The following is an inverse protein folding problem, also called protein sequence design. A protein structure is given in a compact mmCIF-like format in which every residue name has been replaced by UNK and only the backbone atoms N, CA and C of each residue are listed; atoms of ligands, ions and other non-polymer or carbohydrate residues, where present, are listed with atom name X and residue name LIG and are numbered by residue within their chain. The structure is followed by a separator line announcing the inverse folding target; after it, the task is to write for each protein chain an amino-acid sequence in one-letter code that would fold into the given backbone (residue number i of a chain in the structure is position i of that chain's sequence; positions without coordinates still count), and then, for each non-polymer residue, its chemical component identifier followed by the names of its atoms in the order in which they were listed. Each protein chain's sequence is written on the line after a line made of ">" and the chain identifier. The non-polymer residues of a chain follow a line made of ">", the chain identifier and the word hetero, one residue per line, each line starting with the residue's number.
data_IF_204298128590
#
_entry.id   IF_204298128590
#
_cell.length_a   1.000
_cell.length_b   1.000
_cell.length_c   1.000
_cell.angle_alpha   90.00
_cell.angle_beta   90.00
_cell.angle_gamma   90.00
#
_symmetry.space_group_name_H-M   'P 1'
#
loop_
_entity.id
_entity.type
_entity.pdbx_description
1 polymer ?
#
# COMPACT_ATOMS: atom_id res chain seq x y z
N UNK A 1 -8.79 29.01 -2.44
CA UNK A 1 -9.92 28.76 -3.30
C UNK A 1 -11.49 29.33 -3.06
N UNK A 2 -11.58 30.06 -4.26
CA UNK A 2 -12.59 30.99 -4.89
C UNK A 2 -13.78 30.74 -4.15
N UNK A 3 -15.47 31.49 -4.42
CA UNK A 3 -16.43 30.91 -3.79
C UNK A 3 -16.80 30.01 -4.07
N UNK A 4 -17.04 29.66 -5.63
CA UNK A 4 -17.56 28.60 -6.31
C UNK A 4 -17.06 27.02 -5.69
N UNK A 5 -15.69 27.33 -5.44
CA UNK A 5 -14.86 25.52 -4.68
C UNK A 5 -15.63 25.56 -3.94
N UNK A 6 -15.99 26.78 -2.47
CA UNK A 6 -16.73 26.41 -1.32
C UNK A 6 -18.08 26.15 -1.61
N UNK A 7 -18.82 26.20 -2.09
CA UNK A 7 -20.04 26.05 -2.80
C UNK A 7 -20.09 24.15 -3.31
N UNK A 8 -19.66 24.42 -3.92
CA UNK A 8 -19.18 22.49 -4.68
C UNK A 8 -18.98 21.84 -3.62
N UNK A 9 -18.15 21.90 -2.67
CA UNK A 9 -17.73 21.17 -1.68
C UNK A 9 -18.86 21.16 -0.29
N UNK A 10 -19.32 22.58 -0.09
CA UNK A 10 -20.59 22.23 0.82
C UNK A 10 -21.67 21.68 -0.33
N UNK A 11 -22.27 21.48 -1.17
CA UNK A 11 -23.25 21.26 -1.61
C UNK A 11 -23.00 19.44 -1.89
N UNK A 12 -21.77 18.77 -1.82
CA UNK A 12 -21.44 17.60 -1.83
C UNK A 12 -21.32 17.04 -0.50
N UNK A 13 -21.65 17.91 0.48
CA UNK A 13 -21.85 16.48 1.81
C UNK A 13 -23.25 16.49 2.40
N UNK A 14 -23.92 15.87 2.21
CA UNK A 14 -25.37 15.42 2.47
C UNK A 14 -25.33 14.30 2.90
N UNK A 15 -26.30 13.81 3.82
CA UNK A 15 -26.77 12.39 4.57
C UNK A 15 -26.93 12.08 3.01
N UNK A 16 -26.40 10.49 3.19
CA UNK A 16 -26.96 9.77 2.04
C UNK A 16 -28.28 8.91 1.70
N UNK A 17 -28.77 8.77 1.30
CA UNK A 17 -30.17 7.53 0.87
C UNK A 17 -29.97 6.32 1.27
N UNK A 18 -30.81 5.91 1.93
CA UNK A 18 -30.69 4.19 2.57
C UNK A 18 -29.92 3.27 1.00
N UNK A 19 -30.20 3.41 -0.09
CA UNK A 19 -29.91 2.76 -0.74
C UNK A 19 -28.62 2.72 -1.18
N UNK A 20 -27.67 4.82 -1.63
CA UNK A 20 -26.78 4.44 -1.84
C UNK A 20 -25.64 4.16 -0.71
N UNK A 21 -26.24 3.94 0.72
CA UNK A 21 -25.41 3.76 1.80
C UNK A 21 -25.38 2.59 1.99
N UNK A 22 -25.91 1.71 1.79
CA UNK A 22 -25.97 0.10 1.79
C UNK A 22 -25.03 -0.41 0.46
N UNK A 23 -25.05 0.25 -0.65
CA UNK A 23 -24.35 0.08 -1.57
C UNK A 23 -22.55 0.34 -1.57
N UNK A 24 -22.53 1.79 -0.59
CA UNK A 24 -21.34 1.47 -0.14
C UNK A 24 -20.78 0.83 0.91
N UNK A 25 -21.64 0.09 1.63
CA UNK A 25 -21.59 -1.19 2.35
C UNK A 25 -21.36 -2.16 1.64
N UNK A 26 -22.28 -2.59 0.75
CA UNK A 26 -22.08 -3.80 0.23
C UNK A 26 -20.62 -4.20 -0.77
N UNK A 27 -20.02 -3.05 -1.15
CA UNK A 27 -19.35 -3.27 -2.33
C UNK A 27 -18.01 -3.89 -1.83
N UNK A 28 -17.64 -2.84 -0.51
CA UNK A 28 -16.39 -3.58 -0.35
C UNK A 28 -16.08 -4.88 0.56
N UNK A 29 -17.41 -5.00 0.76
CA UNK A 29 -17.51 -6.38 1.80
C UNK A 29 -18.01 -7.64 0.47
N UNK A 30 -18.34 -7.45 -0.28
CA UNK A 30 -18.38 -8.74 -1.30
C UNK A 30 -17.24 -8.86 -1.98
N UNK A 31 -15.92 -7.72 -1.67
CA UNK A 31 -15.05 -7.73 -2.64
C UNK A 31 -14.12 -8.82 -1.68
N UNK A 32 -14.11 -8.35 -0.25
CA UNK A 32 -13.69 -9.13 0.74
C UNK A 32 -14.00 -10.92 1.04
N UNK A 33 -15.25 -10.71 1.05
CA UNK A 33 -15.45 -12.46 1.12
C UNK A 33 -15.70 -13.20 -0.39
N UNK A 34 -15.49 -12.61 -1.26
CA UNK A 34 -14.85 -13.36 -2.27
C UNK A 34 -13.20 -13.45 -2.27
N UNK A 35 -12.75 -12.43 -1.95
CA UNK A 35 -10.96 -13.20 -1.70
C UNK A 35 -11.07 -13.66 -0.75
N UNK A 36 -11.39 -13.95 0.61
CA UNK A 36 -11.48 -14.55 1.63
C UNK A 36 -11.87 -15.92 1.22
N UNK A 37 -13.22 -16.38 0.30
CA UNK A 37 -13.27 -17.40 -0.39
C UNK A 37 -12.92 -18.21 -1.05
N UNK A 38 -11.96 -17.34 -1.80
CA UNK A 38 -10.75 -17.76 -2.96
C UNK A 38 -9.91 -18.06 -2.59
N UNK A 39 -9.40 -17.37 -1.50
CA UNK A 39 -8.17 -18.23 -0.34
C UNK A 39 -8.43 -18.82 0.01
N UNK A 40 -9.61 -19.45 0.76
CA UNK A 40 -9.90 -20.66 1.68
C UNK A 40 -9.99 -22.03 0.46
N UNK A 41 -10.75 -21.55 -0.53
CA UNK A 41 -10.91 -22.52 -1.70
C UNK A 41 -9.38 -23.37 -2.10
N UNK A 42 -8.51 -21.96 -2.50
CA UNK A 42 -7.03 -22.60 -2.70
C UNK A 42 -6.48 -23.43 -2.14
N UNK A 43 -6.34 -22.95 -0.66
CA UNK A 43 -5.49 -23.24 0.03
C UNK A 43 -5.91 -24.77 0.92
N UNK A 44 -7.39 -24.85 0.75
CA UNK A 44 -7.95 -26.20 0.95
C UNK A 44 -7.67 -27.13 -0.28
N UNK A 45 -7.88 -26.69 -1.07
CA UNK A 45 -7.53 -27.88 -2.24
C UNK A 45 -5.84 -28.15 -2.52
N UNK A 46 -4.56 -26.84 -1.99
CA UNK A 46 -3.64 -26.90 -2.24
C UNK A 46 -2.90 -28.25 -0.51
N UNK A 47 -3.42 -27.84 0.02
CA UNK A 47 -3.89 -28.72 1.48
C UNK A 47 -4.72 -30.27 1.07
N UNK A 48 -5.40 -30.75 0.34
CA UNK A 48 -5.45 -31.76 -0.11
C UNK A 48 -4.91 -32.70 -0.82
N UNK A 49 -4.09 -31.32 -1.84
CA UNK A 49 -2.91 -32.33 -2.67
C UNK A 49 -2.05 -32.94 -1.97
N UNK A 50 -1.40 -32.12 -1.21
CA UNK A 50 0.06 -31.67 -0.88
C UNK A 50 -0.21 -32.60 0.84
N UNK A 51 -0.19 -31.85 1.92
CA UNK A 51 -0.33 -31.98 3.20
C UNK A 51 -1.33 -32.63 3.77
N UNK A 52 -2.32 -33.74 3.21
CA UNK A 52 -3.21 -34.35 3.37
C UNK A 52 -2.75 -35.85 4.50
N UNK A 53 -3.19 -35.68 5.61
CA UNK A 53 -2.71 -36.05 6.61
C UNK A 53 -1.49 -35.97 7.44
N UNK A 54 -0.92 -35.01 7.16
CA UNK A 54 0.37 -34.79 7.67
C UNK A 54 0.29 -33.13 8.67
N UNK A 55 -0.82 -32.37 8.36
CA UNK A 55 -1.03 -31.13 9.26
C UNK A 55 -2.67 -30.80 8.85
N UNK A 56 -2.83 -30.25 10.17
CA UNK A 56 -4.45 -29.97 10.32
C UNK A 56 -4.80 -29.49 9.05
N UNK A 57 -6.21 -29.44 8.41
CA UNK A 57 -6.62 -28.59 7.38
C UNK A 57 -6.84 -27.72 7.80
N UNK A 58 -6.88 -26.54 6.53
CA UNK A 58 -7.14 -24.60 6.66
C UNK A 58 -8.65 -24.81 7.55
N UNK A 59 -8.81 -23.75 8.73
CA UNK A 59 -10.03 -23.91 9.20
C UNK A 59 -10.91 -22.56 8.61
N UNK A 60 -12.28 -22.56 8.06
CA UNK A 60 -13.09 -21.41 7.16
C UNK A 60 -13.12 -20.29 7.77
N UNK A 61 -12.64 -20.06 9.99
CA UNK A 61 -12.92 -19.01 10.22
C UNK A 61 -11.87 -18.37 10.28
N UNK A 62 -10.69 -18.69 10.03
CA UNK A 62 -9.38 -17.86 10.23
C UNK A 62 -9.44 -17.11 8.81
N UNK A 63 -10.01 -17.06 7.83
CA UNK A 63 -9.81 -16.33 6.53
C UNK A 63 -10.88 -15.42 6.50
N UNK A 64 -12.36 -15.33 7.60
CA UNK A 64 -13.15 -14.16 7.96
C UNK A 64 -12.37 -13.40 9.51
N UNK A 65 -11.69 -12.84 8.69
CA UNK A 65 -11.20 -11.58 9.74
C UNK A 65 -11.99 -10.38 10.18
N UNK A 66 -12.36 -9.62 10.93
CA UNK A 66 -13.05 -8.92 11.87
C UNK A 66 -11.99 -8.10 11.95
N UNK A 67 -12.12 -6.49 11.10
CA UNK A 67 -11.27 -5.68 11.28
C UNK A 67 -11.51 -5.03 12.57
N UNK A 68 -10.29 -4.60 13.34
CA UNK A 68 -9.87 -3.87 14.68
C UNK A 68 -10.75 -3.18 14.49
N UNK A 69 -10.88 -2.86 15.57
CA UNK A 69 -12.49 -1.58 16.21
C UNK A 69 -11.52 0.00 15.70
N UNK A 70 -10.11 0.02 15.89
CA UNK A 70 -9.00 1.03 15.54
C UNK A 70 -9.43 1.68 14.38
N UNK A 71 -9.73 0.88 13.24
CA UNK A 71 -9.83 0.64 11.97
C UNK A 71 -11.42 1.62 12.08
N UNK A 72 -11.76 1.60 12.24
CA UNK A 72 -13.18 2.52 12.21
C UNK A 72 -12.54 4.01 12.24
N UNK A 73 -11.49 4.80 12.88
CA UNK A 73 -10.82 5.79 12.61
C UNK A 73 -10.73 5.98 10.91
N UNK A 74 -10.25 5.11 10.44
CA UNK A 74 -9.98 5.47 9.03
C UNK A 74 -11.04 6.17 8.61
N UNK A 75 -12.32 6.19 8.70
CA UNK A 75 -13.07 7.22 8.26
C UNK A 75 -13.23 8.61 8.56
N UNK A 76 -12.59 9.08 8.99
CA UNK A 76 -12.27 10.31 8.89
C UNK A 76 -11.37 10.99 7.94
N UNK A 77 -10.02 9.63 7.73
CA UNK A 77 -9.25 10.66 6.68
C UNK A 77 -9.92 9.79 5.97
N UNK A 78 -10.74 8.74 5.03
CA UNK A 78 -11.33 8.75 3.94
C UNK A 78 -12.34 9.85 3.77
N UNK A 79 -12.82 10.52 4.75
CA UNK A 79 -14.12 11.59 4.35
C UNK A 79 -13.32 12.94 3.82
N UNK A 80 -11.91 13.13 4.57
CA UNK A 80 -11.25 14.23 3.89
C UNK A 80 -11.11 14.27 2.34
N UNK A 81 -9.94 12.63 2.61
CA UNK A 81 -9.69 12.39 0.79
C UNK A 81 -10.79 12.70 0.08
N UNK A 82 -12.39 11.84 0.24
CA UNK A 82 -13.53 12.27 -0.62
C UNK A 82 -13.81 13.52 -0.72
N UNK A 83 -14.22 14.69 0.43
CA UNK A 83 -14.28 15.58 0.12
C UNK A 83 -13.44 16.51 -1.07
N UNK A 84 -12.00 15.77 -1.21
CA UNK A 84 -11.10 16.67 -1.77
C UNK A 84 -11.33 16.22 -3.51
N UNK A 85 -11.24 14.64 -3.11
CA UNK A 85 -10.84 14.41 -4.24
C UNK A 85 -12.92 14.00 -5.22
N UNK A 86 -13.18 14.12 -4.85
CA UNK A 86 -15.15 13.49 -5.37
C UNK A 86 -15.69 14.34 -5.04
N UNK A 87 -15.59 15.87 -4.11
CA UNK A 87 -16.54 16.92 -4.07
C UNK A 87 -15.61 17.93 -4.18
N UNK A 88 -14.27 18.22 -4.52
CA UNK A 88 -13.87 19.07 -5.05
C UNK A 88 -12.84 19.39 -6.68
N UNK A 89 -12.13 18.21 -6.86
CA UNK A 89 -11.32 17.96 -7.71
C UNK A 89 -12.00 17.07 -8.96
N UNK A 90 -12.84 16.28 -8.83
CA UNK A 90 -13.80 15.26 -9.73
C UNK A 90 -14.66 16.30 -10.23
N UNK A 91 -15.40 17.20 -9.60
CA UNK A 91 -16.32 18.11 -10.55
C UNK A 91 -16.12 19.13 -11.35
N UNK A 92 -14.57 19.54 -11.22
CA UNK A 92 -13.95 20.72 -11.94
C UNK A 92 -13.45 19.58 -13.12
N UNK A 93 -12.69 18.28 -13.06
CA UNK A 93 -12.19 17.32 -14.01
C UNK A 93 -13.28 16.93 -15.04
N UNK A 94 -14.56 16.68 -14.05
CA UNK A 94 -15.75 16.23 -15.07
C UNK A 94 -16.29 17.64 -15.68
N UNK A 95 -16.25 18.67 -15.51
CA UNK A 95 -16.49 19.92 -16.44
C UNK A 95 -15.57 20.34 -17.39
N UNK A 96 -14.79 20.09 -17.36
CA UNK A 96 -13.21 20.32 -18.42
C UNK A 96 -12.80 18.99 -19.10
N UNK A 97 -12.94 18.02 -18.76
CA UNK A 97 -12.30 17.32 -19.63
C UNK A 97 -13.66 16.07 -20.14
N UNK A 98 -14.67 16.03 -19.46
CA UNK A 98 -15.81 15.18 -19.46
C UNK A 98 -15.72 14.01 -18.55
N UNK A 99 -17.08 13.56 -18.71
CA UNK A 99 -17.14 12.64 -17.49
C UNK A 99 -16.06 11.33 -17.29
N UNK A 100 -15.79 10.42 -18.48
CA UNK A 100 -15.11 9.70 -17.79
C UNK A 100 -13.16 9.91 -18.05
N UNK A 101 -13.17 10.84 -18.70
CA UNK A 101 -11.69 11.39 -18.71
C UNK A 101 -11.85 12.57 -17.71
N UNK A 102 -12.30 12.39 -16.97
CA UNK A 102 -12.41 13.88 -15.63
C UNK A 102 -12.41 12.06 -14.19
N UNK A 103 -13.26 11.26 -14.33
CA UNK A 103 -12.92 10.56 -13.24
C UNK A 103 -11.66 9.47 -13.56
N UNK A 104 -11.61 9.09 -14.45
CA UNK A 104 -9.45 8.55 -14.79
C UNK A 104 -8.32 9.60 -14.10
N UNK A 105 -8.50 11.11 -14.40
CA UNK A 105 -7.54 11.60 -13.90
C UNK A 105 -7.80 11.67 -12.36
N UNK A 106 -8.59 11.70 -12.10
CA UNK A 106 -8.69 11.58 -10.31
C UNK A 106 -8.15 10.91 -9.92
N UNK A 107 -8.39 9.57 -10.65
CA UNK A 107 -7.87 8.53 -10.22
C UNK A 107 -6.53 7.74 -10.20
N UNK A 108 -6.03 9.16 -11.42
CA UNK A 108 -4.47 8.97 -11.26
C UNK A 108 -3.96 9.78 -10.32
N UNK A 109 -4.59 11.27 -10.16
CA UNK A 109 -4.01 11.73 -9.18
C UNK A 109 -4.33 11.08 -7.93
N UNK A 110 -5.33 10.68 -7.33
CA UNK A 110 -4.51 10.22 -6.05
C UNK A 110 -4.20 8.92 -5.87
N UNK A 111 -3.21 7.88 -6.83
CA UNK A 111 -2.67 6.90 -6.82
C UNK A 111 -1.26 8.22 -7.08
N UNK A 112 -1.25 9.23 -7.46
CA UNK A 112 -0.21 9.56 -6.84
C UNK A 112 0.27 10.58 -5.50
N UNK A 113 -0.92 10.82 -4.85
CA UNK A 113 -0.90 11.45 -3.58
C UNK A 113 -0.65 10.19 -2.37
N UNK A 114 -0.88 8.91 -2.99
CA UNK A 114 -0.55 7.91 -2.03
C UNK A 114 0.91 7.37 -1.86
N UNK A 115 1.61 8.04 -2.74
CA UNK A 115 2.85 7.75 -2.93
C UNK A 115 3.95 7.46 -2.20
N UNK A 116 3.14 9.00 -1.14
CA UNK A 116 4.28 9.18 -0.12
C UNK A 116 4.18 8.31 1.17
N UNK A 117 3.36 8.09 1.22
CA UNK A 117 2.71 6.70 2.51
C UNK A 117 2.84 5.55 1.90
N UNK A 118 3.20 5.10 1.07
CA UNK A 118 3.36 3.72 0.14
C UNK A 118 4.60 3.61 0.69
N UNK A 119 5.79 4.39 0.41
CA UNK A 119 7.27 4.36 0.51
C UNK A 119 7.79 4.98 1.68
N UNK A 120 7.12 5.63 2.37
CA UNK A 120 8.09 6.66 3.64
C UNK A 120 8.49 5.74 4.55
N UNK A 121 8.32 4.46 4.91
CA UNK A 121 8.08 3.13 5.72
C UNK A 121 8.78 2.00 5.75
N UNK A 122 8.93 1.90 4.47
CA UNK A 122 9.87 0.46 4.12
C UNK A 122 10.99 0.93 2.55
N UNK A 123 11.90 -0.34 3.15
CA UNK A 123 12.92 -0.44 2.39
C UNK A 123 12.18 -1.47 1.15
N UNK A 124 11.99 -1.20 -0.06
CA UNK A 124 11.74 -2.33 -1.37
C UNK A 124 12.94 -2.07 -2.19
N UNK A 125 13.03 -3.40 -2.99
CA UNK A 125 13.59 -3.50 -3.96
C UNK A 125 13.31 -3.08 -5.35
N UNK A 126 13.91 -2.71 -5.97
CA UNK A 126 13.25 -2.14 -7.57
C UNK A 126 11.87 -3.01 -7.98
N UNK A 127 11.96 -3.99 -8.03
CA UNK A 127 10.72 -4.90 -8.52
C UNK A 127 9.61 -4.65 -7.31
N UNK A 128 9.95 -4.70 -6.44
CA UNK A 128 8.55 -4.01 -5.57
C UNK A 128 8.16 -2.86 -5.49
N UNK A 129 8.85 -2.06 -5.43
CA UNK A 129 8.62 -0.64 -5.98
C UNK A 129 7.76 -0.66 -7.30
N UNK A 130 8.04 -1.29 -8.51
CA UNK A 130 7.45 -1.36 -9.96
C UNK A 130 5.69 -2.34 -9.31
N UNK A 131 5.82 -3.41 -8.99
CA UNK A 131 4.71 -3.95 -8.59
C UNK A 131 4.02 -3.33 -7.52
N UNK A 132 4.00 -2.65 -6.72
CA UNK A 132 3.24 -1.82 -5.56
C UNK A 132 2.54 -0.77 -6.50
N UNK A 133 4.00 -0.04 -6.83
CA UNK A 133 3.07 1.43 -7.79
C UNK A 133 2.21 0.88 -9.29
N UNK A 134 2.42 0.03 -9.60
CA UNK A 134 1.48 -0.89 -10.69
C UNK A 134 -0.09 -1.06 -10.47
N UNK A 135 0.10 -1.89 -9.24
CA UNK A 135 -1.28 -2.49 -8.34
C UNK A 135 -1.62 -1.01 -7.86
N UNK A 136 -1.12 -0.39 -7.44
CA UNK A 136 -1.59 0.90 -6.56
C UNK A 136 -2.60 1.81 -7.65
N UNK A 137 -1.72 2.32 -9.00
CA UNK A 137 -2.21 3.31 -9.89
C UNK A 137 -3.54 2.31 -10.44
N UNK A 138 -3.34 0.68 -10.83
CA UNK A 138 -4.45 -0.09 -11.49
C UNK A 138 -5.75 0.10 -10.47
N UNK A 139 -5.68 0.10 -9.08
CA UNK A 139 -6.36 -0.35 -7.90
C UNK A 139 -6.93 1.34 -7.20
N UNK A 140 -6.49 2.31 -7.83
CA UNK A 140 -6.61 3.68 -7.76
C UNK A 140 -7.67 4.23 -8.56
N UNK A 141 -7.57 4.06 -9.82
CA UNK A 141 -8.11 4.49 -11.39
C UNK A 141 -9.21 3.31 -11.15
N UNK A 142 -9.32 1.85 -10.50
CA UNK A 142 -10.47 1.06 -10.82
C UNK A 142 -11.28 1.67 -9.64
N UNK A 143 -10.89 1.94 -8.47
CA UNK A 143 -11.85 2.15 -7.21
C UNK A 143 -12.38 3.99 -7.33
N UNK A 144 -11.74 4.73 -7.89
CA UNK A 144 -12.53 6.14 -8.36
C UNK A 144 -13.35 6.07 -9.31
N UNK A 145 -13.49 5.37 -10.63
CA UNK A 145 -14.67 4.86 -10.91
C UNK A 145 -15.85 4.36 -10.45
N UNK A 146 -16.18 3.21 -9.60
CA UNK A 146 -16.70 3.36 -8.31
C UNK A 146 -17.50 4.38 -7.18
N UNK A 147 -16.52 5.08 -6.62
CA UNK A 147 -16.73 6.04 -5.90
C UNK A 147 -17.03 7.18 -6.19
N UNK A 148 -16.61 7.65 -7.56
CA UNK A 148 -17.16 8.61 -8.35
C UNK A 148 -18.84 7.93 -9.02
N UNK A 149 -18.83 7.07 -8.74
CA UNK A 149 -20.69 6.79 -9.59
C UNK A 149 -21.41 6.94 -7.91
N UNK A 150 -20.85 5.99 -6.82
CA UNK A 150 -21.46 6.49 -5.61
C UNK A 150 -21.79 8.09 -5.54
N UNK A 151 -21.23 8.56 -5.63
CA UNK A 151 -20.48 10.36 -5.24
C UNK A 151 -21.84 10.76 -6.31
N UNK A 152 -21.97 10.36 -7.66
CA UNK A 152 -22.68 11.10 -8.40
C UNK A 152 -24.33 10.58 -8.50
N UNK A 153 -24.56 9.54 -8.23
CA UNK A 153 -25.92 8.78 -7.67
C UNK A 153 -26.32 9.54 -6.99
N UNK A 154 -25.37 9.88 -5.32
CA UNK A 154 -26.02 9.85 -4.22
C UNK A 154 -25.88 11.78 -4.04
N UNK A 155 -25.24 12.28 -5.12
CA UNK A 155 -24.98 13.66 -4.61
C UNK A 155 -24.43 14.28 -3.71
N UNK A 156 -23.57 12.72 -3.17
CA UNK A 156 -22.79 13.56 -1.60
C UNK A 156 -21.45 12.17 -1.81
N UNK A 157 -20.56 12.97 -0.97
CA UNK A 157 -19.14 11.84 -0.71
C UNK A 157 -19.09 11.53 0.36
N UNK A 158 -20.34 11.35 1.03
CA UNK A 158 -20.48 10.06 2.17
C UNK A 158 -20.77 9.00 1.65
N UNK A 159 -21.61 8.59 0.97
CA UNK A 159 -21.52 6.61 0.65
C UNK A 159 -19.74 6.79 0.05
N UNK A 160 -19.26 7.74 -0.74
CA UNK A 160 -17.95 7.26 -1.59
C UNK A 160 -17.26 7.32 0.08
N UNK A 161 -16.83 8.05 0.90
CA UNK A 161 -16.06 7.89 2.06
C UNK A 161 -16.16 6.62 2.70
N UNK A 162 -17.56 6.09 3.28
CA UNK A 162 -18.03 4.98 4.06
C UNK A 162 -17.44 3.77 2.78
N UNK A 163 -17.22 3.97 1.52
CA UNK A 163 -17.36 2.66 1.11
C UNK A 163 -15.50 2.80 0.58
N UNK A 164 -15.03 3.67 1.00
CA UNK A 164 -13.11 4.15 1.01
C UNK A 164 -12.83 3.43 1.96
N UNK A 165 -13.31 4.08 3.47
CA UNK A 165 -12.93 3.30 4.57
C UNK A 165 -13.28 2.00 5.20
N UNK A 166 -13.83 1.54 4.77
CA UNK A 166 -13.99 0.02 4.30
C UNK A 166 -13.66 -0.64 3.65
N UNK A 167 -13.23 -0.07 2.45
CA UNK A 167 -12.36 -0.72 1.58
C UNK A 167 -11.02 -0.89 2.27
N UNK A 168 -10.72 -0.02 2.66
CA UNK A 168 -9.12 0.16 3.51
C UNK A 168 -9.32 -0.78 4.94
N UNK A 169 -10.14 -0.96 5.24
CA UNK A 169 -9.94 -1.68 6.42
C UNK A 169 -10.42 -3.22 6.31
N UNK A 170 -10.88 -3.66 5.17
CA UNK A 170 -11.61 -5.05 5.09
C UNK A 170 -10.62 -5.37 3.91
N UNK A 171 -10.29 -4.79 2.84
CA UNK A 171 -9.59 -5.08 1.78
C UNK A 171 -7.79 -4.70 1.67
N UNK A 172 -7.44 -3.99 2.30
CA UNK A 172 -6.55 -3.18 2.15
C UNK A 172 -5.71 -3.71 3.23
N UNK A 173 -6.18 -3.55 4.48
CA UNK A 173 -5.47 -3.87 5.87
C UNK A 173 -5.38 -5.45 6.05
N UNK A 174 -6.34 -6.13 5.49
CA UNK A 174 -6.55 -7.72 5.95
C UNK A 174 -5.98 -8.18 4.85
N UNK A 175 -5.63 -8.18 3.57
CA UNK A 175 -5.58 -9.26 2.74
C UNK A 175 -4.06 -8.58 2.14
N UNK A 176 -3.99 -7.26 2.02
CA UNK A 176 -3.03 -6.56 1.24
C UNK A 176 -1.30 -6.41 2.28
N UNK A 177 -1.84 -5.89 3.43
CA UNK A 177 -0.72 -5.08 4.16
C UNK A 177 -0.02 -6.89 4.58
N UNK A 178 -1.04 -7.67 5.02
CA UNK A 178 -0.41 -9.14 5.24
C UNK A 178 0.22 -9.98 4.13
N UNK A 179 -0.06 -9.86 2.72
CA UNK A 179 0.93 -10.03 1.57
C UNK A 179 2.05 -9.93 2.03
N UNK A 180 1.91 -8.15 1.90
CA UNK A 180 3.64 -7.58 1.73
C UNK A 180 4.38 -8.36 3.20
N UNK A 181 3.54 -8.22 4.24
CA UNK A 181 3.81 -8.67 5.80
C UNK A 181 5.05 -10.20 5.23
N UNK A 182 4.05 -10.87 4.85
CA UNK A 182 4.75 -12.52 5.16
C UNK A 182 5.61 -12.71 4.16
N UNK A 183 5.69 -11.88 2.86
CA UNK A 183 6.95 -12.12 2.04
C UNK A 183 8.20 -11.51 3.13
N UNK A 184 8.17 -10.79 3.88
CA UNK A 184 9.18 -9.94 4.59
C UNK A 184 9.55 -11.38 5.90
N UNK A 185 8.52 -11.84 6.32
CA UNK A 185 8.47 -13.01 7.34
C UNK A 185 9.69 -14.14 6.57
N UNK A 186 8.70 -14.53 5.78
CA UNK A 186 9.62 -15.87 4.90
C UNK A 186 11.33 -15.67 4.10
N UNK A 187 11.52 -13.65 4.00
CA UNK A 187 12.81 -13.82 3.45
C UNK A 187 13.45 -13.52 5.30
N UNK A 188 13.71 -13.50 6.49
CA UNK A 188 14.14 -13.66 7.06
C UNK A 188 14.35 -15.06 7.50
N UNK A 189 15.91 -15.53 6.95
CA UNK A 189 15.94 -16.69 7.79
C UNK A 189 16.09 -16.66 8.91
N UNK A 190 15.29 -17.40 9.50
CA UNK A 190 14.87 -17.93 10.65
C UNK A 190 15.84 -18.57 11.03
N UNK A 191 16.90 -17.63 12.08
CA UNK A 191 18.41 -18.26 12.88
C UNK A 191 18.34 -18.63 13.77
N UNK A 192 17.39 -20.13 13.98
CA UNK A 192 16.94 -20.92 15.08
C UNK A 192 18.39 -21.69 15.06
N UNK A 193 19.59 -21.23 15.94
CA UNK A 193 20.62 -20.73 16.56
C UNK A 193 20.78 -20.17 17.69
N UNK A 194 20.08 -19.46 18.83
CA UNK A 194 20.56 -18.68 19.35
C UNK A 194 19.31 -18.89 20.95
N UNK A 195 18.99 -19.81 21.14
CA UNK A 195 18.71 -19.93 22.64
C UNK A 195 19.52 -20.38 23.71
N UNK A 196 20.23 -19.53 24.06
CA UNK A 196 21.73 -19.57 25.04
C UNK A 196 21.26 -20.75 26.43
N UNK A 197 22.22 -21.87 26.31
CA UNK A 197 22.40 -22.87 27.48
C UNK A 197 22.85 -22.18 28.84
N UNK A 198 22.04 -21.82 29.23
CA UNK A 198 22.63 -21.35 30.69
C UNK A 198 23.85 -21.94 31.35
N UNK A 199 24.81 -22.05 31.82
CA UNK A 199 25.91 -22.80 32.31
C UNK A 199 25.43 -22.94 33.87
N UNK A 200 25.11 -24.18 34.54
CA UNK A 200 25.20 -24.59 35.57
C UNK A 200 26.76 -24.42 36.46
N UNK A 201 27.20 -24.40 37.48
CA UNK A 201 28.63 -24.32 38.10
C UNK A 201 29.49 -25.07 38.06
N UNK A 202 30.59 -25.40 37.64
CA UNK A 202 31.65 -26.28 38.30
C UNK A 202 32.88 -25.88 37.24
N UNK A 203 33.96 -25.36 37.77
CA UNK A 203 35.20 -25.95 38.90
C UNK A 203 36.48 -25.86 38.62
N UNK A 204 37.69 -25.44 38.76
CA UNK A 204 39.11 -25.63 38.91
C UNK A 204 39.30 -26.05 37.99
N UNK A 205 40.44 -25.33 37.50
CA UNK A 205 41.59 -25.12 37.61
C UNK A 205 42.57 -24.96 36.18
N UNK A 206 44.18 -24.38 36.44
CA UNK A 206 45.23 -23.88 35.95
C UNK A 206 46.22 -24.81 34.91
N UNK A 207 46.37 -24.12 33.74
CA UNK A 207 47.41 -24.69 33.25
C UNK A 207 47.96 -23.93 31.96
N UNK A 208 49.46 -23.65 32.05
CA UNK A 208 50.34 -22.65 31.12
C UNK A 208 50.77 -23.03 29.72
N UNK A 209 50.93 -22.60 28.84
CA UNK A 209 52.17 -22.70 27.97
C UNK A 209 52.24 -23.77 26.54
N UNK A 210 52.65 -22.90 25.41
CA UNK A 210 52.90 -23.84 24.61
C UNK A 210 52.92 -22.91 23.26
N UNK A 211 53.58 -22.27 22.09
CA UNK A 211 54.03 -21.84 21.26
C UNK A 211 53.85 -22.61 19.79
N UNK A 212 53.72 -21.49 18.84
CA UNK A 212 53.89 -21.37 17.79
C UNK A 212 53.61 -22.22 16.27
N UNK A 213 53.10 -21.47 15.15
CA UNK A 213 53.09 -21.78 13.83
C UNK A 213 51.79 -21.31 13.50
N UNK A 214 51.44 -20.64 12.77
CA UNK A 214 51.96 -19.91 11.09
C UNK A 214 51.09 -19.99 10.06
N UNK A 215 50.07 -19.76 9.68
CA UNK A 215 49.79 -19.30 8.30
C UNK A 215 49.01 -18.43 8.30
N UNK A 216 49.02 -17.50 8.23
CA UNK A 216 48.17 -16.22 7.44
C UNK A 216 48.58 -16.03 5.73
N UNK A 217 47.26 -15.48 5.36
CA UNK A 217 46.55 -15.30 4.10
C UNK A 217 46.37 -15.87 3.46
N UNK A 218 45.49 -15.93 2.28
CA UNK A 218 44.60 -14.09 1.61
C UNK A 218 43.33 -14.86 1.15
N UNK A 219 42.40 -14.43 1.43
CA UNK A 219 40.70 -14.55 1.11
C UNK A 219 40.43 -13.18 -0.09
N UNK A 220 40.58 -13.55 -1.40
CA UNK A 220 40.43 -12.15 -2.33
C UNK A 220 39.03 -12.03 -2.58
N UNK A 221 38.13 -11.02 -1.91
CA UNK A 221 36.80 -10.61 -2.60
C UNK A 221 36.55 -9.23 -1.21
N UNK A 222 37.28 -8.62 -0.59
CA UNK A 222 36.70 -7.49 -0.02
C UNK A 222 37.21 -6.51 -0.29
N UNK A 223 36.40 -5.97 -1.55
CA UNK A 223 36.44 -4.50 -2.40
C UNK A 223 34.90 -3.74 -2.18
N UNK A 224 34.95 -3.03 -1.03
CA UNK A 224 33.66 -1.85 -1.28
C UNK A 224 33.79 -1.05 -1.90
N UNK A 225 33.07 -0.07 -1.74
CA UNK A 225 32.59 1.35 -3.39
C UNK A 225 32.89 2.16 -1.87
N UNK A 226 34.00 3.03 -1.87
CA UNK A 226 33.82 4.21 -1.28
C UNK A 226 32.86 5.10 -1.60
N UNK A 227 32.35 6.04 -0.53
CA UNK A 227 31.64 7.16 -0.48
C UNK A 227 31.86 8.58 -1.38
N UNK A 228 31.21 8.75 -2.44
CA UNK A 228 30.96 9.61 -3.24
C UNK A 228 30.68 10.71 -2.93
N UNK A 229 31.60 11.89 -1.95
CA UNK A 229 30.83 13.03 -1.61
C UNK A 229 29.96 13.87 -2.71
N UNK A 230 29.19 14.15 -2.32
CA UNK A 230 28.48 15.33 -3.15
C UNK A 230 29.35 16.76 -3.50
N UNK A 231 29.75 17.12 -4.23
CA UNK A 231 30.23 18.59 -4.66
C UNK A 231 29.05 19.33 -5.01
N UNK A 232 29.17 20.37 -3.97
CA UNK A 232 27.88 21.76 -4.89
C UNK A 232 29.12 22.90 -5.15
N UNK A 233 29.20 22.92 -6.86
CA UNK A 233 29.48 24.26 -7.52
C UNK A 233 28.68 24.34 -8.78
N UNK A 234 28.28 25.32 -8.93
CA UNK A 234 27.50 26.51 -10.10
C UNK A 234 28.20 26.43 -10.88
N UNK A 235 27.43 26.43 -12.24
CA UNK A 235 27.60 27.45 -13.19
C UNK A 235 26.83 27.59 -14.24
N UNK A 236 26.02 28.78 -14.74
CA UNK A 236 25.17 28.62 -15.27
C UNK A 236 26.20 29.20 -17.24
N UNK A 237 24.94 28.39 -18.42
CA UNK A 237 25.41 30.09 -19.32
C UNK A 237 23.90 30.40 -19.55
N UNK A 238 23.60 31.79 -19.39
CA UNK A 238 22.84 32.24 -19.99
C UNK A 238 22.78 32.74 -21.37
N UNK A 239 21.63 33.23 -22.04
CA UNK A 239 21.47 33.52 -23.27
C UNK A 239 21.56 33.43 -24.69
N UNK A 240 20.75 32.98 -25.74
CA UNK A 240 19.99 34.03 -26.36
C UNK A 240 19.05 33.84 -26.94
N UNK A 241 17.95 34.71 -27.00
CA UNK A 241 16.34 34.95 -27.30
C UNK A 241 16.43 35.25 -29.22
N UNK A 242 15.79 33.92 -29.70
CA UNK A 242 15.36 34.11 -30.82
C UNK A 242 13.43 33.77 -31.19
N UNK A 243 12.86 34.30 -31.42
CA UNK A 243 11.70 34.14 -32.35
C UNK A 243 10.96 33.45 -33.17
N UNK A 244 10.95 32.37 -33.72
CA UNK A 244 10.03 31.95 -34.65
C UNK A 244 9.33 31.64 -34.99
N UNK A 245 8.14 32.35 -35.71
CA UNK A 245 6.84 31.45 -36.43
C UNK A 245 6.57 30.64 -37.49
N UNK A 246 5.57 29.93 -37.21
CA UNK A 246 5.51 28.95 -37.76
C UNK A 246 4.70 29.29 -39.31
N UNK A 247 4.91 28.64 -40.79
CA UNK A 247 4.22 28.95 -41.49
C UNK A 247 3.09 28.12 -42.04
N UNK A 248 2.21 28.82 -42.30
CA UNK A 248 0.68 27.92 -42.66
C UNK A 248 0.16 26.79 -42.50
#
# INVERSE_FOLDING_TARGET
>A
MGRDGRESVRSSIRLPDLRSFLLAVAFPTSIDVFISSGQYVLERAQWAAHDFGRLGPPQFGLYFKVPDILLLLLIFGAFFEEVIFRGFLQTRFIHGYGLYRGIFLVGVIWAAFHFFSDFSFSSFTDQEVLAKLGFRMFMCVALSFVLAWLTLRSQSVVPAAVSHARYNALVFFTHWADVCGEERVASRPVDCARVRLVPLLAGSRRGKAGTRAGITARNPFCRSPRLAKWDSSFSWPGRCMQTRTFPF
#
